data_IF_628239133208
#
_entry.id   IF_628239133208
#
_cell.length_a   1.000
_cell.length_b   1.000
_cell.length_c   1.000
_cell.angle_alpha   90.00
_cell.angle_beta   90.00
_cell.angle_gamma   90.00
#
_symmetry.space_group_name_H-M   'P 1'
#
loop_
_entity.id
_entity.type
_entity.pdbx_description
1 polymer ?
#
# COMPACT_ATOMS: atom_id res chain seq x y z
N UNK A 1 -27.10 1.27 -4.07
CA UNK A 1 -26.46 1.27 -5.09
C UNK A 1 -26.26 1.89 -7.01
N UNK A 2 -27.67 1.14 -7.18
CA UNK A 2 -27.88 1.47 -8.46
C UNK A 2 -28.29 3.43 -8.97
N UNK A 3 -28.65 3.94 -7.77
CA UNK A 3 -28.55 5.08 -8.20
C UNK A 3 -27.42 5.97 -8.03
N UNK A 4 -26.57 5.48 -7.39
CA UNK A 4 -24.93 6.24 -7.80
C UNK A 4 -24.44 5.71 -8.76
N UNK A 5 -24.59 4.62 -9.30
CA UNK A 5 -24.38 4.20 -10.77
C UNK A 5 -25.05 5.05 -11.58
N UNK A 6 -26.26 4.80 -11.62
CA UNK A 6 -26.92 6.22 -12.52
C UNK A 6 -26.29 7.56 -12.37
N UNK A 7 -25.68 7.75 -11.76
CA UNK A 7 -25.61 9.28 -11.64
C UNK A 7 -24.34 9.01 -11.96
N UNK A 8 -23.55 8.50 -11.94
CA UNK A 8 -21.89 7.87 -12.29
C UNK A 8 -22.25 8.03 -13.59
N UNK A 9 -22.36 7.40 -14.46
CA UNK A 9 -22.92 7.03 -15.52
C UNK A 9 -23.31 8.03 -16.64
N UNK A 10 -23.65 9.14 -16.11
CA UNK A 10 -23.89 10.50 -16.58
C UNK A 10 -23.11 11.20 -16.67
N UNK A 11 -21.97 10.64 -15.71
CA UNK A 11 -20.55 11.96 -15.74
C UNK A 11 -19.36 11.40 -16.61
N UNK A 12 -19.76 10.58 -18.02
CA UNK A 12 -18.55 10.30 -18.43
C UNK A 12 -17.50 9.75 -18.71
N UNK A 13 -17.69 9.32 -17.29
CA UNK A 13 -16.55 8.33 -16.81
C UNK A 13 -16.33 7.16 -17.82
N UNK A 14 -14.92 6.93 -18.48
CA UNK A 14 -14.70 5.70 -19.52
C UNK A 14 -15.33 4.05 -18.17
N UNK A 15 -15.86 3.24 -19.37
CA UNK A 15 -16.04 1.95 -18.65
C UNK A 15 -16.78 1.85 -17.79
N UNK A 16 -17.76 2.75 -16.73
CA UNK A 16 -18.81 2.85 -16.09
C UNK A 16 -20.05 1.27 -15.80
N UNK A 17 -19.98 0.92 -17.13
CA UNK A 17 -20.92 -0.42 -16.86
C UNK A 17 -19.89 -1.50 -16.51
N UNK A 18 -18.98 -1.61 -16.57
CA UNK A 18 -17.66 -2.76 -15.83
C UNK A 18 -17.52 -2.03 -14.39
N UNK A 19 -17.81 -1.43 -13.67
CA UNK A 19 -17.42 -0.94 -12.60
C UNK A 19 -17.60 -1.84 -11.63
N UNK A 20 -16.14 -2.94 -10.92
CA UNK A 20 -16.23 -3.50 -9.73
C UNK A 20 -16.25 -2.59 -8.54
N UNK A 21 -17.34 -2.96 -7.67
CA UNK A 21 -17.92 -2.46 -6.28
C UNK A 21 -17.44 -3.63 -5.01
N UNK A 22 -16.29 -3.52 -4.53
CA UNK A 22 -16.12 -4.34 -3.38
C UNK A 22 -16.66 -4.37 -1.77
N UNK A 23 -17.46 -5.06 -1.75
CA UNK A 23 -18.66 -5.53 -0.09
C UNK A 23 -18.25 -4.24 0.68
N UNK A 24 -17.01 -3.70 0.87
CA UNK A 24 -16.58 -2.99 1.57
C UNK A 24 -17.28 -1.46 1.47
N UNK A 25 -17.47 -1.46 0.34
CA UNK A 25 -17.99 -0.14 -0.28
C UNK A 25 -19.81 -0.02 0.17
N UNK A 26 -20.11 -1.34 -0.48
CA UNK A 26 -21.46 -1.85 -0.28
C UNK A 26 -22.13 -1.77 1.33
N UNK A 27 -21.24 -2.02 2.01
CA UNK A 27 -21.59 -2.07 3.91
C UNK A 27 -21.05 -0.29 4.03
N UNK A 28 -20.64 0.59 3.57
CA UNK A 28 -20.30 2.30 3.36
C UNK A 28 -21.49 3.02 3.20
N UNK A 29 -22.00 2.42 2.03
CA UNK A 29 -23.37 3.28 1.19
C UNK A 29 -24.75 3.12 2.67
N UNK A 30 -24.74 1.89 3.18
CA UNK A 30 -26.46 2.05 3.90
C UNK A 30 -26.26 3.03 5.04
N UNK A 31 -25.18 3.48 5.59
CA UNK A 31 -25.27 4.78 6.80
C UNK A 31 -24.43 6.04 5.78
N UNK A 32 -24.02 5.95 5.20
CA UNK A 32 -23.48 7.46 4.79
C UNK A 32 -24.32 8.08 3.92
N UNK A 33 -25.31 7.43 2.97
CA UNK A 33 -25.74 8.31 2.36
C UNK A 33 -26.63 9.45 2.52
N UNK A 34 -27.57 8.66 3.50
CA UNK A 34 -28.51 9.55 4.21
C UNK A 34 -28.19 10.52 5.30
N UNK A 35 -26.90 10.16 5.81
CA UNK A 35 -25.84 11.05 6.81
C UNK A 35 -25.90 12.15 5.73
N UNK A 36 -25.18 12.04 4.59
CA UNK A 36 -24.49 13.09 3.25
C UNK A 36 -25.59 13.88 2.93
N UNK A 37 -26.83 13.48 3.48
CA UNK A 37 -27.82 14.12 2.53
C UNK A 37 -27.56 13.95 0.97
N UNK A 38 -27.66 12.70 1.00
CA UNK A 38 -27.15 12.02 -1.08
C UNK A 38 -25.99 13.07 -1.48
N UNK A 39 -25.12 13.96 -1.21
CA UNK A 39 -24.31 14.39 -1.46
C UNK A 39 -22.59 14.01 -1.24
N UNK A 40 -21.99 12.63 -2.09
CA UNK A 40 -21.55 12.06 -1.64
C UNK A 40 -20.21 12.12 -2.99
N UNK A 41 -18.92 11.87 -2.80
CA UNK A 41 -18.04 11.77 -3.57
C UNK A 41 -17.38 10.55 -3.58
N UNK A 42 -16.94 10.15 -4.75
CA UNK A 42 -17.15 8.73 -5.10
C UNK A 42 -15.70 8.60 -5.69
N UNK A 43 -14.69 7.56 -5.52
CA UNK A 43 -13.35 7.60 -5.87
C UNK A 43 -13.17 6.44 -6.56
N UNK A 44 -12.92 6.22 -7.45
CA UNK A 44 -12.70 5.46 -9.01
C UNK A 44 -11.19 5.34 -8.90
N UNK A 45 -10.33 4.23 -8.99
CA UNK A 45 -9.01 3.92 -9.75
C UNK A 45 -9.56 2.64 -10.57
N UNK A 46 -9.19 2.89 -11.77
CA UNK A 46 -9.09 2.21 -13.12
C UNK A 46 -10.42 1.84 -13.18
N UNK A 47 -11.52 0.16 -12.99
CA UNK A 47 -12.63 0.31 -13.43
C UNK A 47 -13.17 -0.40 -11.86
N UNK A 48 -12.73 0.15 -10.67
CA UNK A 48 -12.99 -0.57 -9.06
C UNK A 48 -13.51 1.40 -9.01
N UNK A 49 -14.89 1.04 -7.32
CA UNK A 49 -14.76 1.80 -6.21
C UNK A 49 -14.02 1.66 -5.78
N UNK A 50 -12.93 2.19 -4.83
CA UNK A 50 -12.12 2.08 -3.83
C UNK A 50 -12.75 3.23 -2.73
N UNK A 51 -13.31 4.13 -2.80
CA UNK A 51 -13.92 4.86 -1.72
C UNK A 51 -15.23 5.59 -1.91
N UNK A 52 -16.26 5.58 -0.94
CA UNK A 52 -17.39 6.43 -1.27
C UNK A 52 -17.50 7.19 0.19
N UNK A 53 -17.61 9.00 0.32
CA UNK A 53 -17.52 10.05 1.18
C UNK A 53 -18.40 10.98 1.71
N UNK A 54 -18.68 11.47 2.72
CA UNK A 54 -19.63 12.16 2.53
C UNK A 54 -19.15 13.51 2.20
N UNK A 55 -20.02 14.46 1.46
CA UNK A 55 -20.27 15.44 1.08
C UNK A 55 -18.74 15.92 -0.44
N UNK A 56 -18.35 17.02 -0.21
CA UNK A 56 -16.85 17.19 -1.46
C UNK A 56 -16.04 16.85 -0.85
N UNK A 57 -15.14 15.45 -0.91
CA UNK A 57 -13.49 15.62 -0.65
C UNK A 57 -12.68 15.32 -1.74
N UNK A 58 -13.33 16.10 -2.95
CA UNK A 58 -12.38 15.95 -4.13
C UNK A 58 -11.34 16.81 -4.11
N UNK A 59 -10.89 17.53 -3.09
CA UNK A 59 -9.83 17.96 -2.73
C UNK A 59 -8.67 16.92 -1.99
N UNK A 60 -8.95 16.04 -1.59
CA UNK A 60 -8.15 15.27 -0.47
C UNK A 60 -8.25 13.58 -1.40
N UNK A 61 -7.04 13.90 -2.23
CA UNK A 61 -6.70 12.53 -3.05
C UNK A 61 -5.00 12.71 -2.83
N UNK A 62 -4.95 11.73 -2.17
CA UNK A 62 -3.33 11.43 -1.56
C UNK A 62 -2.79 9.75 -1.71
N UNK A 63 -1.47 9.73 -2.16
CA UNK A 63 -0.71 8.76 -2.38
C UNK A 63 0.53 8.60 -1.21
N UNK A 64 1.14 7.12 -0.97
CA UNK A 64 2.20 7.82 -0.57
C UNK A 64 3.20 6.59 -0.96
N UNK A 65 4.46 6.59 -1.51
CA UNK A 65 5.75 5.72 -2.01
C UNK A 65 6.69 5.59 -0.58
N UNK A 66 6.71 4.06 -0.67
CA UNK A 66 7.90 3.74 0.52
C UNK A 66 9.13 2.96 -0.56
N UNK A 67 10.32 3.33 0.31
CA UNK A 67 11.29 2.82 -0.09
C UNK A 67 11.68 1.85 1.54
N UNK A 68 11.49 0.75 1.13
CA UNK A 68 12.14 -0.16 2.15
C UNK A 68 13.37 -0.54 2.22
N UNK A 69 14.42 -0.23 2.31
CA UNK A 69 15.69 -0.84 2.27
C UNK A 69 16.04 -1.30 3.65
N UNK A 70 17.34 -1.98 3.54
CA UNK A 70 17.45 -2.73 4.97
C UNK A 70 17.76 -1.98 6.10
N UNK A 71 18.45 -1.32 5.82
CA UNK A 71 18.49 -0.46 7.19
C UNK A 71 17.55 0.83 7.65
N UNK A 72 17.25 1.71 6.19
CA UNK A 72 16.21 2.31 6.59
C UNK A 72 14.74 2.10 5.76
N UNK A 73 13.92 2.71 6.18
CA UNK A 73 12.22 2.38 5.48
C UNK A 73 12.17 4.38 5.58
N UNK A 74 11.62 5.10 3.90
CA UNK A 74 11.71 6.22 3.81
C UNK A 74 9.95 6.09 3.20
N UNK A 75 9.42 6.97 3.83
CA UNK A 75 7.75 7.47 2.55
C UNK A 75 7.64 8.38 2.43
N UNK A 76 6.87 9.02 1.66
CA UNK A 76 7.25 9.82 0.77
C UNK A 76 5.33 10.27 0.42
N UNK A 77 4.61 11.21 1.34
CA UNK A 77 3.43 11.45 0.82
C UNK A 77 3.34 12.52 -0.65
N UNK A 78 2.04 12.04 -0.92
CA UNK A 78 2.08 13.24 -2.35
C UNK A 78 0.07 13.14 -2.46
N UNK A 79 0.52 14.47 -2.57
CA UNK A 79 -1.58 14.91 -3.52
C UNK A 79 -1.23 14.56 -5.16
N UNK A 80 -2.27 13.73 -5.19
CA UNK A 80 -2.55 12.47 -6.47
C UNK A 80 -3.09 13.68 -7.46
N UNK A 81 -3.84 14.88 -7.05
CA UNK A 81 -4.28 15.77 -8.49
C UNK A 81 -2.92 16.87 -9.08
N UNK A 82 -1.73 16.81 -8.00
CA UNK A 82 -0.68 18.05 -8.25
C UNK A 82 0.70 17.09 -8.53
N UNK A 83 0.84 16.21 -8.02
CA UNK A 83 2.06 15.41 -7.84
C UNK A 83 3.19 16.02 -6.83
N UNK A 84 2.40 17.05 -6.41
CA UNK A 84 3.62 17.72 -5.22
C UNK A 84 3.45 16.58 -3.67
N UNK A 85 5.03 16.74 -3.83
CA UNK A 85 5.32 15.74 -1.97
C UNK A 85 4.74 16.78 -1.15
N UNK A 86 3.63 16.30 -0.35
CA UNK A 86 3.59 16.82 1.14
C UNK A 86 4.14 16.80 1.99
N UNK A 87 5.22 15.78 2.53
CA UNK A 87 5.90 15.47 3.66
C UNK A 87 6.67 13.97 3.25
N UNK A 88 7.75 14.15 3.60
CA UNK A 88 8.96 13.42 3.69
C UNK A 88 8.72 12.57 5.43
N UNK A 89 9.03 11.31 5.43
CA UNK A 89 9.94 10.33 6.96
C UNK A 89 10.40 9.37 6.60
N UNK A 90 11.59 9.48 7.62
CA UNK A 90 12.24 8.31 7.21
C UNK A 90 12.65 7.61 8.81
N UNK A 91 12.53 6.07 8.93
CA UNK A 91 12.93 5.80 9.71
C UNK A 91 14.07 4.57 9.73
N UNK A 92 14.92 4.28 10.58
CA UNK A 92 15.69 2.64 10.81
C UNK A 92 14.74 1.56 10.41
N UNK A 93 15.28 0.65 9.81
CA UNK A 93 14.45 -0.72 9.55
C UNK A 93 14.59 -1.31 11.34
N UNK A 94 13.27 -1.60 12.29
CA UNK A 94 13.63 -2.15 12.73
C UNK A 94 14.52 -3.85 12.75
N UNK A 95 14.18 -4.22 11.53
CA UNK A 95 14.62 -5.55 11.57
C UNK A 95 16.10 -6.05 11.81
N UNK A 96 17.18 -5.10 11.32
CA UNK A 96 18.16 -4.84 12.13
C UNK A 96 18.78 -5.93 13.56
N UNK A 97 17.66 -5.64 14.22
CA UNK A 97 17.28 -6.33 15.71
C UNK A 97 17.80 -8.04 15.48
N UNK A 98 17.18 -8.27 14.10
CA UNK A 98 17.01 -9.89 13.69
C UNK A 98 18.27 -10.45 13.15
N UNK A 99 18.75 -8.94 12.37
CA UNK A 99 20.20 -9.56 11.19
C UNK A 99 19.80 -7.97 10.58
N UNK A 100 21.26 -7.73 10.41
CA UNK A 100 22.16 -6.49 9.56
C UNK A 100 22.29 -6.59 8.09
N UNK A 101 21.97 -7.63 8.15
CA UNK A 101 21.92 -7.89 6.29
C UNK A 101 20.70 -8.90 6.01
N UNK A 102 20.38 -9.08 4.76
CA UNK A 102 19.31 -10.47 4.11
C UNK A 102 19.82 -11.44 4.47
N UNK A 103 20.60 -11.74 4.57
CA UNK A 103 21.24 -13.39 4.34
C UNK A 103 20.88 -13.48 5.85
N UNK A 104 21.45 -12.95 7.16
CA UNK A 104 21.01 -13.01 8.62
C UNK A 104 19.41 -13.24 8.96
N UNK A 105 18.75 -11.89 8.15
CA UNK A 105 17.32 -11.97 8.23
C UNK A 105 16.96 -13.31 7.42
N UNK A 106 16.80 -13.68 6.62
CA UNK A 106 16.28 -15.01 6.20
C UNK A 106 17.13 -16.34 7.03
N UNK A 107 17.99 -16.52 7.82
CA UNK A 107 18.44 -17.34 8.80
C UNK A 107 17.61 -16.89 10.08
N UNK A 108 17.44 -15.82 10.26
CA UNK A 108 16.27 -15.74 11.89
C UNK A 108 15.02 -16.57 11.12
N UNK A 109 14.26 -16.25 9.94
CA UNK A 109 13.33 -16.90 9.56
C UNK A 109 13.46 -18.03 9.42
N UNK A 110 14.43 -18.71 8.89
CA UNK A 110 14.45 -20.58 9.37
C UNK A 110 14.62 -20.61 10.75
N UNK A 111 15.33 -20.23 11.59
CA UNK A 111 15.81 -20.61 12.52
C UNK A 111 14.39 -20.26 14.41
N UNK A 112 13.99 -19.50 13.88
CA UNK A 112 12.82 -18.92 14.72
C UNK A 112 11.26 -19.40 14.08
N UNK A 113 10.46 -20.08 14.78
CA UNK A 113 8.90 -20.69 14.25
C UNK A 113 8.44 -19.83 14.11
N UNK A 114 8.49 -18.42 14.54
CA UNK A 114 7.60 -17.22 13.82
C UNK A 114 8.06 -16.17 13.55
N UNK A 115 9.49 -16.35 12.66
CA UNK A 115 10.28 -15.68 12.35
C UNK A 115 9.79 -14.56 10.62
N UNK A 116 9.37 -15.34 10.17
CA UNK A 116 8.21 -14.42 9.37
C UNK A 116 7.72 -13.54 9.42
N UNK A 117 6.50 -14.26 10.33
CA UNK A 117 5.32 -13.46 10.98
C UNK A 117 6.17 -11.94 11.68
N UNK A 118 7.16 -12.41 12.42
CA UNK A 118 7.72 -11.07 13.36
C UNK A 118 8.21 -10.17 12.30
N UNK A 119 9.28 -10.52 11.76
CA UNK A 119 9.85 -9.58 10.06
C UNK A 119 8.69 -8.60 9.64
N UNK A 120 8.15 -9.35 9.44
CA UNK A 120 6.38 -8.80 8.57
C UNK A 120 5.91 -7.75 9.50
N UNK A 121 5.50 -8.29 10.08
CA UNK A 121 4.80 -7.20 11.44
C UNK A 121 5.53 -6.06 11.90
N UNK A 122 7.26 -6.36 12.00
CA UNK A 122 7.72 -5.12 12.31
C UNK A 122 8.01 -4.35 11.26
N UNK A 123 7.90 -4.92 9.74
CA UNK A 123 8.31 -3.99 8.56
C UNK A 123 6.84 -2.98 8.63
N UNK A 124 5.64 -3.44 8.72
CA UNK A 124 4.09 -2.84 8.86
C UNK A 124 3.74 -2.13 10.05
N UNK A 125 4.35 -2.60 10.92
CA UNK A 125 4.31 -1.47 11.96
C UNK A 125 5.07 -0.09 11.59
N UNK A 126 6.50 -0.17 11.00
CA UNK A 126 7.03 0.82 10.39
C UNK A 126 6.44 1.60 9.84
N UNK A 127 5.72 1.10 8.71
CA UNK A 127 4.88 1.80 7.61
C UNK A 127 3.67 2.39 8.00
N UNK A 128 3.11 1.68 9.48
CA UNK A 128 1.94 2.44 9.97
C UNK A 128 2.86 3.73 10.72
N UNK A 129 3.72 3.62 11.23
CA UNK A 129 4.22 4.50 11.42
C UNK A 129 4.40 6.27 10.97
N UNK A 130 5.39 5.67 10.00
CA UNK A 130 5.55 7.00 8.71
C UNK A 130 4.39 7.47 8.32
N UNK A 131 2.96 6.36 7.59
CA UNK A 131 2.02 6.74 7.53
C UNK A 131 1.17 8.31 8.32
N UNK A 132 1.27 8.02 9.93
CA UNK A 132 0.79 8.84 10.86
C UNK A 132 1.89 9.84 10.87
N UNK A 133 3.02 9.72 10.80
CA UNK A 133 4.10 11.16 11.15
C UNK A 133 3.84 12.02 9.83
N UNK A 134 3.79 11.35 8.26
CA UNK A 134 3.71 12.35 7.28
C UNK A 134 2.07 12.94 7.20
N UNK A 135 1.33 11.89 7.66
CA UNK A 135 -0.09 12.73 7.31
C UNK A 135 -0.32 13.70 8.62
N UNK A 136 0.25 13.47 10.24
CA UNK A 136 0.57 14.70 10.64
C UNK A 136 0.96 15.89 10.46
N UNK A 137 2.18 15.90 9.64
CA UNK A 137 3.04 16.59 9.41
C UNK A 137 1.96 17.40 8.53
N UNK A 138 1.59 16.59 7.54
CA UNK A 138 0.82 17.50 6.26
C UNK A 138 -0.85 17.50 6.89
N UNK A 139 -0.80 17.60 7.93
CA UNK A 139 -2.27 17.95 8.26
C UNK A 139 -3.58 17.63 8.07
N UNK A 140 -3.31 15.88 6.60
CA UNK A 140 -4.39 15.67 6.27
C UNK A 140 -4.99 13.92 6.87
N UNK A 141 -5.83 13.27 6.41
CA UNK A 141 -6.55 11.96 6.71
C UNK A 141 -6.03 11.16 5.97
N UNK A 142 -5.34 10.47 6.74
CA UNK A 142 -4.84 8.74 6.12
C UNK A 142 -5.99 8.11 5.72
N UNK A 143 -7.40 8.24 6.07
CA UNK A 143 -8.46 7.80 4.67
C UNK A 143 -8.96 8.15 3.57
N UNK A 144 -7.86 9.40 3.06
CA UNK A 144 -7.67 9.83 1.61
C UNK A 144 -6.55 9.54 0.94
N UNK A 145 -6.05 8.39 1.73
CA UNK A 145 -4.79 7.39 0.74
C UNK A 145 -5.21 6.46 -0.05
N UNK A 146 -5.37 6.59 -1.05
CA UNK A 146 -6.14 5.59 -2.12
C UNK A 146 -5.09 5.23 -3.06
N UNK A 147 -3.62 5.33 -2.90
CA UNK A 147 -2.52 4.67 -3.64
C UNK A 147 -1.24 4.38 -2.80
N UNK A 148 -0.87 3.10 -3.20
CA UNK A 148 0.19 3.32 -2.51
C UNK A 148 1.21 2.53 -3.14
N UNK A 149 2.66 3.11 -3.11
CA UNK A 149 3.84 2.28 -4.07
C UNK A 149 4.92 1.58 -3.03
N UNK A 150 5.14 0.87 -3.32
CA UNK A 150 6.05 -0.38 -2.51
C UNK A 150 7.35 -0.73 -3.60
N UNK A 151 8.55 -0.27 -3.03
CA UNK A 151 9.58 -0.73 -3.62
C UNK A 151 10.78 -1.27 -2.52
N UNK A 152 11.52 -1.79 -3.08
CA UNK A 152 12.62 -2.27 -2.14
C UNK A 152 12.96 -3.62 -2.93
N UNK A 153 14.57 -4.19 -2.28
CA UNK A 153 15.20 -5.16 -2.52
C UNK A 153 13.78 -6.39 -2.60
N UNK A 154 14.36 -7.47 -3.03
CA UNK A 154 13.73 -8.86 -3.32
C UNK A 154 13.44 -9.36 -2.03
N UNK A 155 14.20 -9.08 -1.17
CA UNK A 155 14.08 -9.81 0.50
C UNK A 155 12.93 -8.92 1.40
N UNK A 156 13.08 -7.64 1.46
CA UNK A 156 12.36 -7.01 1.89
C UNK A 156 11.32 -6.71 0.99
N UNK A 157 10.63 -6.82 -0.03
CA UNK A 157 9.51 -7.21 -0.93
C UNK A 157 8.49 -8.65 -0.11
N UNK A 158 9.72 -9.49 0.05
CA UNK A 158 8.77 -10.49 0.74
C UNK A 158 8.56 -10.58 1.86
N UNK A 159 9.17 -10.44 2.68
CA UNK A 159 8.80 -10.41 4.11
C UNK A 159 7.44 -8.97 4.22
N UNK A 160 7.56 -7.96 3.65
CA UNK A 160 6.64 -6.94 3.51
C UNK A 160 5.23 -8.14 3.23
N UNK A 161 5.25 -8.83 2.04
CA UNK A 161 4.30 -9.98 1.89
C UNK A 161 3.63 -11.20 2.97
N UNK A 162 4.57 -10.97 3.38
CA UNK A 162 4.88 -12.46 4.31
C UNK A 162 5.01 -13.52 3.53
N UNK A 163 5.43 -13.33 2.29
CA UNK A 163 6.45 -14.22 1.71
C UNK A 163 7.91 -14.83 2.35
N UNK A 164 7.33 -16.12 1.80
CA UNK A 164 9.46 -17.03 3.13
C UNK A 164 10.15 -16.49 1.96
N UNK A 165 11.35 -15.91 2.36
CA UNK A 165 12.42 -15.67 1.84
C UNK A 165 13.50 -16.38 1.75
N UNK A 166 13.38 -18.39 2.10
CA UNK A 166 14.24 -18.86 2.22
C UNK A 166 15.37 -18.95 1.50
N UNK A 167 14.52 -19.49 0.08
CA UNK A 167 14.74 -19.48 -1.34
C UNK A 167 15.69 -18.23 -1.70
N UNK A 168 16.10 -17.47 -1.50
CA UNK A 168 17.15 -16.18 -1.62
C UNK A 168 18.43 -16.48 -1.56
N UNK A 169 18.38 -17.11 -0.41
CA UNK A 169 19.94 -17.06 0.36
C UNK A 169 20.59 -18.20 -0.71
N UNK A 170 20.04 -19.43 -0.74
CA UNK A 170 20.59 -20.71 -1.56
C UNK A 170 20.90 -20.27 -3.19
N UNK A 171 21.62 -20.71 -3.43
CA UNK A 171 21.82 -21.24 -4.91
C UNK A 171 20.96 -21.76 -5.68
N UNK A 172 20.07 -21.55 -6.51
CA UNK A 172 20.35 -20.54 -7.54
C UNK A 172 19.28 -19.12 -7.21
N UNK A 173 19.37 -19.28 -5.84
CA UNK A 173 18.65 -17.84 -5.53
C UNK A 173 17.41 -17.60 -6.58
N UNK A 174 16.58 -18.09 -5.84
CA UNK A 174 14.99 -17.98 -6.56
C UNK A 174 13.94 -17.42 -5.82
N UNK A 175 13.49 -16.26 -6.23
CA UNK A 175 12.34 -15.61 -5.23
C UNK A 175 11.34 -16.24 -6.23
N UNK A 176 10.10 -16.28 -4.95
CA UNK A 176 8.58 -16.54 -4.92
C UNK A 176 8.23 -15.89 -6.47
N UNK A 177 8.35 -14.57 -6.36
CA UNK A 177 7.54 -14.07 -7.60
C UNK A 177 8.13 -12.34 -7.81
N UNK A 178 8.67 -12.34 -9.06
CA UNK A 178 9.33 -11.15 -9.90
C UNK A 178 8.29 -9.91 -10.11
N UNK A 179 7.37 -10.61 -10.84
CA UNK A 179 6.46 -9.50 -11.64
C UNK A 179 5.69 -8.48 -10.50
N UNK A 180 4.86 -7.09 -10.76
CA UNK A 180 4.73 -6.33 -10.57
C UNK A 180 3.04 -6.74 -9.73
N UNK A 181 2.96 -6.79 -8.45
CA UNK A 181 1.93 -6.60 -7.99
C UNK A 181 0.36 -5.47 -7.96
N UNK A 182 -0.33 -5.71 -7.85
CA UNK A 182 -1.69 -5.07 -7.67
C UNK A 182 -2.38 -5.75 -6.32
N UNK A 183 -2.57 -4.96 -5.30
CA UNK A 183 -3.21 -5.65 -4.14
C UNK A 183 -4.06 -4.71 -3.79
N UNK A 184 -4.81 -4.82 -2.27
CA UNK A 184 -5.32 -4.41 -1.84
C UNK A 184 -4.80 -4.14 -0.56
N UNK A 185 -5.17 -2.55 -0.33
CA UNK A 185 -4.82 -2.66 1.84
C UNK A 185 -4.89 -3.93 3.20
N UNK A 186 -6.20 -4.31 2.82
CA UNK A 186 -6.85 -5.51 3.09
C UNK A 186 -6.05 -6.98 2.95
N UNK A 187 -5.22 -6.95 2.02
CA UNK A 187 -4.63 -7.90 1.67
C UNK A 187 -3.36 -8.11 2.36
N UNK A 188 -2.84 -6.97 2.90
CA UNK A 188 -1.05 -7.13 4.02
C UNK A 188 -2.09 -6.96 5.13
N UNK A 189 -1.63 -8.14 6.14
CA UNK A 189 -1.79 -8.13 7.40
C UNK A 189 -1.32 -6.50 8.82
N UNK A 190 -2.34 -6.00 9.03
CA UNK A 190 -1.49 -4.99 9.90
C UNK A 190 -1.44 -3.62 9.30
N UNK A 191 -1.73 -3.56 8.11
CA UNK A 191 -1.69 -2.16 7.56
C UNK A 191 -3.15 -1.23 7.81
N UNK A 192 -2.70 -0.44 8.02
CA UNK A 192 -3.52 0.87 8.62
C UNK A 192 -4.11 1.89 7.91
N UNK A 193 -4.04 1.07 6.67
CA UNK A 193 -4.95 2.43 5.02
C UNK A 193 -6.51 1.86 5.07
N UNK A 194 -7.21 2.37 4.13
CA UNK A 194 -8.62 2.08 4.01
C UNK A 194 -8.69 0.64 3.31
N UNK A 195 -9.33 -0.30 3.70
CA UNK A 195 -9.58 -1.68 3.40
C UNK A 195 -8.87 -2.25 1.57
N UNK A 196 -9.71 -0.92 0.92
CA UNK A 196 -9.86 -1.04 -0.73
C UNK A 196 -8.62 -0.06 -1.24
N UNK A 197 -8.34 0.71 -0.35
CA UNK A 197 -7.15 1.30 -0.75
C UNK A 197 -6.09 0.80 -2.14
N UNK A 198 -4.84 0.69 -2.81
CA UNK A 198 -4.55 0.12 -3.90
C UNK A 198 -2.96 -0.13 -3.21
N UNK A 199 -2.63 -0.61 -3.47
CA UNK A 199 -1.03 -1.15 -3.19
C UNK A 199 -0.50 -1.63 -4.20
N UNK A 200 0.78 -0.98 -5.13
CA UNK A 200 1.26 -1.37 -6.11
C UNK A 200 2.62 -1.64 -5.73
N UNK A 201 3.62 -2.83 -5.93
CA UNK A 201 4.59 -2.95 -5.92
C UNK A 201 5.37 -3.26 -7.39
N UNK A 202 6.65 -2.45 -7.52
CA UNK A 202 7.20 -2.26 -8.64
C UNK A 202 7.75 -3.77 -8.27
N UNK A 203 8.05 -4.39 -9.83
CA UNK A 203 8.99 -5.75 -9.95
C UNK A 203 10.07 -5.65 -9.44
N UNK A 204 10.82 -6.91 -9.35
CA UNK A 204 11.99 -6.87 -8.68
C UNK A 204 12.90 -7.67 -10.33
N UNK A 205 13.83 -7.19 -10.12
CA UNK A 205 14.71 -8.05 -11.07
C UNK A 205 15.20 -8.89 -11.20
N UNK A 206 16.10 -9.38 -9.71
CA UNK A 206 16.90 -10.48 -9.63
C UNK A 206 16.37 -10.84 -8.04
N UNK A 207 17.09 -11.62 -7.42
CA UNK A 207 16.85 -11.71 -5.92
C UNK A 207 17.54 -10.76 -5.06
N UNK A 208 18.77 -10.04 -5.56
CA UNK A 208 18.91 -8.79 -5.05
C UNK A 208 19.11 -7.50 -5.51
N UNK A 209 18.45 -7.43 -6.51
CA UNK A 209 17.99 -6.15 -7.52
C UNK A 209 16.32 -6.18 -7.48
N UNK A 210 16.28 -5.26 -6.36
CA UNK A 210 14.99 -5.13 -6.27
C UNK A 210 14.18 -3.99 -7.33
N UNK A 211 12.99 -3.49 -6.92
CA UNK A 211 12.15 -2.98 -7.31
C UNK A 211 12.92 -1.45 -6.78
N UNK A 212 13.34 -1.26 -5.62
CA UNK A 212 14.36 0.03 -5.57
C UNK A 212 15.14 0.60 -6.49
N UNK A 213 16.04 -0.68 -7.54
CA UNK A 213 16.43 0.53 -8.22
C UNK A 213 15.69 0.07 -9.54
N UNK A 214 14.33 -0.38 -9.56
CA UNK A 214 13.81 -0.12 -10.95
C UNK A 214 12.78 1.37 -10.78
N UNK A 215 12.64 1.66 -9.85
CA UNK A 215 11.99 3.09 -9.21
C UNK A 215 13.10 3.92 -9.80
N UNK A 216 13.92 4.11 -9.30
CA UNK A 216 15.13 5.08 -9.47
C UNK A 216 15.55 5.29 -11.30
N UNK A 217 15.07 4.15 -12.00
CA UNK A 217 15.35 4.31 -13.50
C UNK A 217 14.17 5.09 -14.08
#
# INVERSE_FOLDING_TARGET
WERIKDKLSLMKIENISNLKVPIEILKKITNLIRRADFRVTVTILNNEIIDIESGNTTKSSYGIAFDIGTTTVVGYLVDLRTGEELSVFAKTNPQVIHGDDIISRIEFVQKQKDGLEKLQREIVNTLNEIIRETTQKAKINKKNIYETVIVGNTCMHHLFLSLNPINLAPSPYIPVIKESLSLKAKDIPGLSLNPTANICMLPNISAFVGADIVGGI
#
